data_IF_773784021236
#
_entry.id   IF_773784021236
#
_cell.length_a   1.000
_cell.length_b   1.000
_cell.length_c   1.000
_cell.angle_alpha   90.00
_cell.angle_beta   90.00
_cell.angle_gamma   90.00
#
_symmetry.space_group_name_H-M   'P 1'
#
loop_
_entity.id
_entity.type
_entity.pdbx_description
1 polymer ?
#
# COMPACT_ATOMS: atom_id res chain seq x y z
N UNK A 1 12.86 -16.50 2.58
CA UNK A 1 11.71 -15.59 2.73
C UNK A 1 11.34 -14.54 4.10
N UNK A 2 11.64 -13.53 4.17
CA UNK A 2 11.31 -12.48 5.19
C UNK A 2 9.72 -13.08 5.26
N UNK A 3 8.97 -13.40 6.43
CA UNK A 3 7.83 -13.50 6.40
C UNK A 3 7.32 -12.38 6.80
N UNK A 4 5.88 -11.83 6.32
CA UNK A 4 5.14 -10.74 7.03
C UNK A 4 4.92 -10.61 8.12
N UNK A 5 4.89 -9.51 8.73
CA UNK A 5 4.34 -9.26 9.79
C UNK A 5 3.09 -9.59 10.19
N UNK A 6 2.72 -9.99 11.69
CA UNK A 6 1.58 -10.87 12.14
C UNK A 6 0.08 -9.58 11.27
N UNK A 7 0.77 -8.16 11.07
CA UNK A 7 -0.34 -7.34 10.70
C UNK A 7 -0.96 -7.54 9.41
N UNK A 8 0.53 -7.95 8.44
CA UNK A 8 0.39 -7.93 7.49
C UNK A 8 -0.29 -9.34 6.78
N UNK A 9 0.44 -10.21 7.42
CA UNK A 9 -0.15 -11.32 7.14
C UNK A 9 -2.13 -11.26 7.64
N UNK A 10 -2.56 -10.99 8.40
CA UNK A 10 -3.68 -10.41 9.08
C UNK A 10 -4.64 -9.88 7.84
N UNK A 11 -4.26 -8.90 7.36
CA UNK A 11 -4.47 -7.90 6.51
C UNK A 11 -4.42 -8.95 4.81
N UNK A 12 -3.33 -9.47 4.70
CA UNK A 12 -3.83 -10.53 3.74
C UNK A 12 -4.74 -11.88 3.67
N UNK A 13 -4.60 -12.43 5.01
CA UNK A 13 -6.08 -13.19 4.79
C UNK A 13 -7.37 -12.08 4.72
N UNK A 14 -7.89 -11.21 4.82
CA UNK A 14 -8.94 -10.24 4.51
C UNK A 14 -9.18 -9.87 3.47
N UNK A 15 -8.11 -10.00 2.36
CA UNK A 15 -7.88 -9.01 1.50
C UNK A 15 -8.43 -10.42 -0.04
N UNK A 16 -8.86 -10.28 -0.59
CA UNK A 16 -8.98 -11.44 -1.55
C UNK A 16 -7.56 -10.93 -2.80
N UNK A 17 -7.08 -12.33 -3.30
CA UNK A 17 -5.69 -12.74 -3.89
C UNK A 17 -5.65 -11.28 -5.07
N UNK A 18 -6.85 -10.89 -5.68
CA UNK A 18 -7.18 -10.31 -6.70
C UNK A 18 -6.81 -8.54 -6.47
N UNK A 19 -7.27 -8.46 -4.79
CA UNK A 19 -6.79 -6.95 -4.61
C UNK A 19 -5.41 -7.03 -4.16
N UNK A 20 -5.02 -8.21 -3.92
CA UNK A 20 -3.42 -8.02 -3.15
C UNK A 20 -2.38 -7.98 -4.94
N UNK A 21 -3.29 -9.16 -5.66
CA UNK A 21 -2.53 -8.21 -6.98
C UNK A 21 -2.32 -6.90 -7.44
N UNK A 22 -3.57 -6.16 -7.53
CA UNK A 22 -3.41 -4.52 -7.25
C UNK A 22 -2.59 -3.78 -6.29
N UNK A 23 -2.18 -4.26 -5.45
CA UNK A 23 -1.57 -3.95 -4.32
C UNK A 23 0.42 -3.97 -4.95
N UNK A 24 0.44 -4.71 -5.61
CA UNK A 24 2.52 -4.81 -5.74
C UNK A 24 2.69 -3.87 -6.49
N UNK A 25 3.93 -3.33 -5.96
CA UNK A 25 4.22 -2.59 -7.37
C UNK A 25 4.54 -2.73 -8.36
N UNK A 26 4.65 -3.82 -9.02
CA UNK A 26 4.78 -4.17 -10.44
C UNK A 26 3.27 -3.75 -11.31
N UNK A 27 2.09 -3.91 -10.64
CA UNK A 27 1.30 -3.69 -11.27
C UNK A 27 0.85 -2.69 -12.06
N UNK A 28 0.39 -2.82 -13.66
CA UNK A 28 0.59 -2.10 -14.38
C UNK A 28 -0.29 -0.56 -14.59
N UNK A 29 -1.49 -0.63 -13.78
CA UNK A 29 -2.53 0.46 -13.60
C UNK A 29 -1.98 0.83 -12.35
N UNK A 30 -0.93 2.16 -12.52
CA UNK A 30 -0.35 2.61 -11.34
C UNK A 30 -1.42 3.96 -10.34
N UNK A 31 -2.59 4.12 -10.96
CA UNK A 31 -3.92 4.86 -10.59
C UNK A 31 -4.52 4.04 -9.78
N UNK A 32 -5.14 2.87 -10.45
CA UNK A 32 -5.49 2.19 -9.50
C UNK A 32 -5.01 1.49 -8.17
N UNK A 33 -3.63 1.01 -8.47
CA UNK A 33 -3.02 0.65 -7.10
C UNK A 33 -2.88 1.57 -5.92
N UNK A 34 -2.80 2.82 -6.41
CA UNK A 34 -2.64 4.12 -5.44
C UNK A 34 -4.13 4.64 -5.07
N UNK A 35 -5.02 4.22 -5.62
CA UNK A 35 -6.18 4.35 -4.92
C UNK A 35 -6.41 3.46 -3.92
N UNK A 36 -6.07 2.09 -4.19
CA UNK A 36 -6.20 1.05 -3.62
C UNK A 36 -5.41 1.13 -2.41
N UNK A 37 -4.76 1.48 -2.17
CA UNK A 37 -3.45 2.15 -1.33
C UNK A 37 -3.96 3.07 -0.32
N UNK A 38 -4.74 4.09 -0.85
CA UNK A 38 -5.03 5.21 -0.42
C UNK A 38 -6.92 5.11 0.33
N UNK A 39 -6.77 3.52 -0.34
CA UNK A 39 -8.29 3.40 0.62
C UNK A 39 -8.23 2.60 1.57
N UNK A 40 -6.87 2.00 1.61
CA UNK A 40 -6.30 0.87 2.88
C UNK A 40 -6.14 1.84 3.76
N UNK A 41 -5.20 2.95 3.53
CA UNK A 41 -5.22 3.65 4.50
C UNK A 41 -6.39 4.82 5.12
N UNK A 42 -7.54 5.10 4.14
CA UNK A 42 -8.83 5.28 5.02
C UNK A 42 -9.16 4.33 5.99
N UNK A 43 -9.12 3.04 5.80
CA UNK A 43 -9.52 1.66 6.57
C UNK A 43 -8.98 1.83 7.65
N UNK A 44 -7.61 2.71 7.62
CA UNK A 44 -7.17 2.86 9.36
C UNK A 44 -5.78 1.81 9.13
N UNK A 45 -5.19 1.28 7.66
CA UNK A 45 -4.29 0.60 7.42
C UNK A 45 -3.16 1.35 8.01
N UNK A 46 -1.86 1.15 9.08
CA UNK A 46 -0.90 1.76 8.85
C UNK A 46 -0.08 1.63 7.43
N UNK A 47 0.74 2.49 7.24
CA UNK A 47 1.37 3.17 5.93
C UNK A 47 2.75 1.87 6.06
N UNK A 48 3.07 1.30 7.24
CA UNK A 48 4.18 0.47 7.08
C UNK A 48 3.64 -1.02 6.19
N UNK A 49 2.78 -1.25 6.90
CA UNK A 49 2.21 -2.54 6.52
C UNK A 49 1.75 -2.95 5.04
N UNK A 50 0.66 -1.58 4.68
CA UNK A 50 0.76 -1.17 3.34
C UNK A 50 2.01 -1.35 2.64
N UNK A 51 3.39 -0.36 2.85
CA UNK A 51 4.59 -0.90 2.08
C UNK A 51 4.92 -2.55 2.05
N UNK A 52 4.88 -3.06 3.20
CA UNK A 52 5.52 -4.39 3.65
C UNK A 52 4.80 -5.40 2.14
N UNK A 53 2.92 -5.22 2.04
CA UNK A 53 2.50 -5.87 1.35
C UNK A 53 2.59 -5.76 -0.51
N UNK A 54 2.83 -3.98 -0.16
CA UNK A 54 3.06 -3.55 -2.02
C UNK A 54 4.35 -4.37 -2.15
N UNK A 55 5.30 -4.32 -1.37
CA UNK A 55 6.80 -4.31 -1.64
C UNK A 55 7.22 -3.12 -2.53
N UNK A 56 7.04 -2.44 -1.72
CA UNK A 56 7.22 -0.58 -1.73
C UNK A 56 7.97 -0.14 -0.75
N UNK A 57 8.42 1.00 -0.82
CA UNK A 57 9.46 2.10 0.51
C UNK A 57 8.21 2.50 0.94
N UNK A 58 8.53 2.72 2.08
CA UNK A 58 8.18 3.35 3.35
C UNK A 58 7.23 5.05 2.26
N UNK A 59 8.35 5.78 2.01
CA UNK A 59 8.62 7.05 1.90
C UNK A 59 7.29 7.20 0.65
N UNK A 60 7.56 6.03 -0.42
CA UNK A 60 6.44 5.58 -1.66
C UNK A 60 5.05 5.79 -1.37
N UNK A 61 5.30 4.84 -0.47
CA UNK A 61 3.48 4.93 0.59
C UNK A 61 3.24 5.67 0.89
N UNK A 62 3.80 6.83 1.16
CA UNK A 62 3.71 7.68 2.42
C UNK A 62 3.56 8.92 1.48
N UNK A 63 3.80 9.21 -0.11
CA UNK A 63 3.49 10.10 -0.38
C UNK A 63 2.29 9.96 -1.07
N UNK A 64 1.82 8.90 -1.62
CA UNK A 64 0.58 7.84 -2.39
C UNK A 64 -0.36 8.13 -1.79
N UNK A 65 0.05 8.31 0.13
CA UNK A 65 -1.25 8.48 0.91
C UNK A 65 -1.67 10.10 1.56
N UNK A 66 -0.13 10.49 1.06
CA UNK A 66 -0.32 12.45 1.79
C UNK A 66 0.23 13.03 0.29
N UNK A 67 -0.70 13.46 -0.78
CA UNK A 67 -0.26 13.97 -1.68
C UNK A 67 0.24 15.30 -1.85
N UNK A 68 -0.58 15.66 -1.43
CA UNK A 68 -0.58 17.96 -0.65
C UNK A 68 0.87 18.09 0.12
N UNK A 69 1.04 16.62 1.25
CA UNK A 69 1.80 17.08 2.31
C UNK A 69 3.31 17.50 1.13
N UNK A 70 3.18 17.10 0.13
CA UNK A 70 4.44 16.78 -1.25
C UNK A 70 4.55 17.30 -2.13
N UNK A 71 3.37 18.28 -2.51
CA UNK A 71 2.96 18.56 -3.15
C UNK A 71 3.59 19.90 -3.30
N UNK A 72 4.15 21.01 -2.34
CA UNK A 72 4.86 22.13 -1.97
C UNK A 72 7.03 21.58 -2.30
N UNK A 73 7.18 20.68 -2.39
CA UNK A 73 8.05 20.06 -3.07
C UNK A 73 8.59 19.92 -4.29
N UNK A 74 7.80 20.87 -5.68
CA UNK A 74 7.74 20.28 -6.98
C UNK A 74 8.43 21.93 -7.39
#
# INVERSE_FOLDING_TARGET
>A
MEGYSEQAQSLLDLLTEQEVLQLRKHHPFKVDRNEKIRELHRRGVAQYVIAEICGMRRETVGRICNPEQYADQA
#
